data_IF_913477427592
#
_entry.id   IF_913477427592
#
_cell.length_a   1.000
_cell.length_b   1.000
_cell.length_c   1.000
_cell.angle_alpha   90.00
_cell.angle_beta   90.00
_cell.angle_gamma   90.00
#
_symmetry.space_group_name_H-M   'P 1'
#
loop_
_entity.id
_entity.type
_entity.pdbx_description
1 polymer ?
#
# COMPACT_ATOMS: atom_id res chain seq x y z
N UNK A 1 -0.28 -67.99 -1.28
CA UNK A 1 0.25 -67.25 -2.25
C UNK A 1 0.13 -66.35 -3.46
N UNK A 2 0.55 -65.13 -2.70
CA UNK A 2 0.40 -63.80 -3.20
C UNK A 2 1.49 -63.73 -4.26
N UNK A 3 0.49 -63.35 -5.54
CA UNK A 3 1.08 -62.69 -6.90
C UNK A 3 0.86 -61.09 -6.27
N UNK A 4 2.94 -60.96 -6.64
CA UNK A 4 2.26 -59.40 -6.81
C UNK A 4 3.10 -59.27 -8.17
N UNK A 5 1.89 -58.26 -8.67
CA UNK A 5 1.92 -57.52 -9.67
C UNK A 5 2.76 -56.55 -9.88
N UNK A 6 3.65 -56.64 -10.42
CA UNK A 6 4.76 -54.94 -11.00
C UNK A 6 3.99 -54.47 -11.68
N UNK A 7 3.65 -53.06 -11.81
CA UNK A 7 3.65 -52.50 -12.73
C UNK A 7 4.55 -51.27 -13.22
N UNK A 8 5.17 -51.63 -14.70
CA UNK A 8 6.22 -51.10 -14.71
C UNK A 8 5.30 -49.79 -15.51
N UNK A 9 5.42 -48.40 -15.47
CA UNK A 9 5.00 -47.04 -15.40
C UNK A 9 6.53 -46.72 -16.30
N UNK A 10 6.46 -47.05 -17.71
CA UNK A 10 7.28 -46.72 -18.64
C UNK A 10 6.57 -45.57 -19.36
N UNK A 11 6.83 -44.14 -19.51
CA UNK A 11 6.44 -43.12 -20.47
C UNK A 11 5.99 -42.06 -19.80
N UNK A 12 6.85 -40.95 -19.68
CA UNK A 12 6.15 -39.78 -19.13
C UNK A 12 7.55 -38.64 -18.62
N UNK A 13 8.82 -39.14 -19.43
CA UNK A 13 9.92 -37.79 -18.77
C UNK A 13 9.91 -36.91 -19.88
N UNK A 14 9.16 -36.30 -20.66
CA UNK A 14 9.16 -35.51 -21.85
C UNK A 14 8.08 -34.34 -21.78
N UNK A 15 6.60 -34.61 -21.25
CA UNK A 15 6.07 -33.94 -20.62
C UNK A 15 6.19 -32.93 -19.30
N UNK A 16 7.13 -33.33 -18.48
CA UNK A 16 7.07 -32.87 -17.22
C UNK A 16 8.46 -31.50 -17.78
N UNK A 17 9.05 -31.38 -18.65
CA UNK A 17 9.91 -30.52 -18.84
C UNK A 17 8.89 -29.17 -19.35
N UNK A 18 8.54 -29.39 -20.15
CA UNK A 18 8.02 -28.57 -20.56
C UNK A 18 7.10 -27.24 -20.10
N UNK A 19 6.05 -28.08 -18.79
CA UNK A 19 5.28 -28.08 -17.54
C UNK A 19 6.62 -26.91 -16.68
N UNK A 20 8.00 -27.20 -16.44
CA UNK A 20 8.54 -26.93 -15.50
C UNK A 20 8.91 -25.89 -15.79
N UNK A 21 9.61 -25.63 -17.30
CA UNK A 21 9.41 -24.58 -17.95
C UNK A 21 8.89 -23.14 -18.10
N UNK A 22 7.52 -23.64 -18.66
CA UNK A 22 6.00 -22.95 -18.37
C UNK A 22 5.78 -21.78 -17.28
N UNK A 23 6.04 -23.07 -15.74
CA UNK A 23 5.78 -22.37 -14.64
C UNK A 23 6.76 -20.96 -14.30
N UNK A 24 8.32 -21.53 -14.79
CA UNK A 24 9.09 -20.65 -14.33
C UNK A 24 9.36 -19.30 -14.83
N UNK A 25 8.24 -19.52 -16.23
CA UNK A 25 8.36 -18.25 -16.87
C UNK A 25 7.03 -17.42 -16.17
N UNK A 26 6.21 -18.46 -16.12
CA UNK A 26 4.92 -17.43 -15.27
C UNK A 26 5.16 -16.77 -13.97
N UNK A 27 6.95 -17.50 -12.90
CA UNK A 27 6.84 -17.34 -11.98
C UNK A 27 7.86 -15.55 -12.48
N UNK A 28 8.81 -15.43 -13.32
CA UNK A 28 9.53 -14.75 -13.43
C UNK A 28 8.44 -13.38 -14.26
N UNK A 29 7.27 -13.58 -14.43
CA UNK A 29 6.61 -12.50 -15.46
C UNK A 29 5.54 -12.20 -13.93
N UNK A 30 5.13 -12.98 -13.07
CA UNK A 30 4.20 -12.08 -12.04
C UNK A 30 5.10 -11.18 -11.19
N UNK A 31 3.96 -9.78 -11.05
CA UNK A 31 4.38 -8.77 -10.08
C UNK A 31 4.96 -9.37 -9.16
N UNK A 32 6.10 -8.69 -8.72
CA UNK A 32 6.18 -9.06 -7.27
C UNK A 32 5.57 -8.05 -6.71
N UNK A 33 4.74 -8.62 -5.74
CA UNK A 33 3.47 -7.97 -4.89
C UNK A 33 4.74 -7.58 -3.64
N UNK A 34 5.26 -6.22 -3.29
CA UNK A 34 5.94 -5.84 -2.33
C UNK A 34 5.26 -6.76 -1.04
N UNK A 35 6.17 -6.96 -0.39
CA UNK A 35 5.55 -7.91 0.63
C UNK A 35 5.65 -7.09 2.50
N UNK A 36 4.50 -6.30 2.35
CA UNK A 36 4.62 -5.42 3.30
C UNK A 36 4.77 -5.94 4.62
N UNK A 37 4.85 -5.30 5.14
CA UNK A 37 5.23 -6.03 6.71
C UNK A 37 3.94 -5.81 7.95
N UNK A 38 3.16 -4.86 7.86
CA UNK A 38 2.20 -4.55 8.43
C UNK A 38 0.78 -4.29 7.49
N UNK A 39 0.28 -4.46 7.86
CA UNK A 39 -1.55 -4.50 7.23
C UNK A 39 -2.19 -3.81 8.29
N UNK A 40 -3.36 -2.99 8.51
CA UNK A 40 -4.01 -2.22 9.03
C UNK A 40 -5.58 -2.20 8.32
N UNK A 41 -6.98 -2.12 8.88
CA UNK A 41 -7.99 -0.96 8.65
C UNK A 41 -8.05 -0.01 9.34
N UNK A 42 -7.71 1.32 8.30
CA UNK A 42 -7.17 2.51 8.54
C UNK A 42 -8.84 3.79 8.44
N UNK A 43 -9.16 4.57 9.18
CA UNK A 43 -9.54 5.64 9.02
C UNK A 43 -8.97 6.73 7.96
N UNK A 44 -9.43 6.67 6.43
CA UNK A 44 -8.80 7.77 5.68
C UNK A 44 -9.51 8.94 5.32
N UNK A 45 -9.42 10.02 5.36
CA UNK A 45 -10.06 11.31 5.74
C UNK A 45 -8.80 12.10 4.48
N UNK A 46 -9.33 13.82 4.29
CA UNK A 46 -8.72 14.29 3.11
C UNK A 46 -8.07 15.54 3.67
N UNK A 47 -7.31 16.25 3.32
CA UNK A 47 -6.90 17.63 3.53
C UNK A 47 -6.27 18.25 2.43
N UNK A 48 -6.73 19.77 2.32
CA UNK A 48 -6.26 20.89 1.32
C UNK A 48 -5.03 21.74 2.07
N UNK A 49 -4.29 22.29 1.30
CA UNK A 49 -3.46 23.53 1.85
C UNK A 49 -4.17 25.00 2.34
N UNK A 50 -5.67 24.84 2.64
CA UNK A 50 -6.04 26.02 2.74
C UNK A 50 -6.78 26.13 4.46
N UNK A 51 -6.76 27.35 4.53
CA UNK A 51 -7.04 28.12 6.39
C UNK A 51 -8.18 27.25 6.66
N UNK A 52 -9.36 26.74 6.27
CA UNK A 52 -10.02 25.56 6.52
C UNK A 52 -9.97 24.38 7.27
N UNK A 53 -8.79 24.07 6.28
CA UNK A 53 -8.08 22.44 6.92
C UNK A 53 -6.92 22.57 7.58
N UNK A 54 -5.98 23.85 7.57
CA UNK A 54 -5.07 24.19 7.53
C UNK A 54 -4.48 25.24 8.89
N UNK A 55 -5.03 25.82 8.92
CA UNK A 55 -5.35 27.37 10.04
C UNK A 55 -4.15 27.89 9.56
N UNK A 56 -3.38 28.22 10.51
CA UNK A 56 -2.49 28.56 10.06
C UNK A 56 -0.90 28.04 9.75
N UNK A 57 -1.00 26.92 9.69
CA UNK A 57 -0.08 26.21 8.39
C UNK A 57 -0.45 26.21 7.07
N UNK A 58 -1.44 26.45 6.80
CA UNK A 58 -2.19 26.46 5.36
C UNK A 58 -1.13 27.62 4.22
N UNK A 59 0.75 26.92 4.62
CA UNK A 59 1.67 27.64 3.74
C UNK A 59 1.61 25.95 2.58
N UNK A 60 1.42 25.23 2.53
CA UNK A 60 1.80 23.87 1.39
C UNK A 60 3.09 23.13 1.92
N UNK A 61 3.53 23.53 2.97
CA UNK A 61 4.62 22.43 3.13
C UNK A 61 3.81 21.37 4.55
N UNK A 62 4.38 20.06 4.75
CA UNK A 62 4.51 19.35 5.57
C UNK A 62 5.28 19.50 6.62
N UNK A 63 4.66 18.55 7.68
CA UNK A 63 5.74 18.64 9.01
C UNK A 63 7.47 18.24 8.61
N UNK A 64 7.51 17.45 7.62
CA UNK A 64 8.83 17.25 7.24
C UNK A 64 9.76 18.43 6.75
N UNK A 65 9.03 19.10 6.35
CA UNK A 65 9.26 19.94 5.45
C UNK A 65 9.41 20.23 3.87
N UNK A 66 9.03 19.20 3.18
CA UNK A 66 8.21 18.74 1.85
C UNK A 66 7.23 19.34 1.68
N UNK A 67 7.20 19.60 0.41
CA UNK A 67 6.09 20.45 -0.45
C UNK A 67 4.93 19.67 -0.34
N UNK A 68 3.83 19.75 -0.11
CA UNK A 68 2.84 18.75 0.04
C UNK A 68 2.10 18.56 -1.29
N UNK A 69 2.08 17.31 -1.75
CA UNK A 69 1.80 16.71 -3.35
C UNK A 69 0.28 16.08 -3.05
N UNK A 70 -0.23 16.23 -3.77
CA UNK A 70 -1.59 15.43 -4.40
C UNK A 70 -0.66 13.99 -4.90
N UNK A 71 -1.07 12.65 -4.42
CA UNK A 71 -0.95 11.59 -4.58
C UNK A 71 0.35 10.77 -4.63
N UNK A 72 0.91 12.18 -3.00
CA UNK A 72 2.33 11.36 -2.60
C UNK A 72 2.29 11.93 -1.51
N UNK A 73 1.27 12.97 -0.61
CA UNK A 73 1.64 13.12 0.36
C UNK A 73 0.76 12.69 1.50
N UNK A 74 0.88 12.12 2.60
CA UNK A 74 -0.65 11.98 3.77
C UNK A 74 0.59 12.27 4.93
N UNK A 75 -0.84 12.17 5.89
CA UNK A 75 -0.12 12.71 6.73
C UNK A 75 -0.43 11.73 8.30
N UNK A 76 0.22 11.32 9.06
CA UNK A 76 0.20 9.70 9.85
C UNK A 76 0.17 9.96 11.47
N UNK A 77 -0.47 9.21 11.87
CA UNK A 77 0.59 9.03 13.12
C UNK A 77 1.81 8.45 13.61
N UNK A 78 3.22 9.35 13.39
CA UNK A 78 3.98 8.71 13.29
C UNK A 78 4.69 7.54 14.55
N UNK A 79 3.92 7.42 15.43
CA UNK A 79 3.79 6.01 16.46
C UNK A 79 3.09 4.75 15.88
N UNK A 80 2.62 4.77 14.83
CA UNK A 80 2.20 3.54 13.80
C UNK A 80 2.90 3.76 12.76
N UNK A 81 2.77 4.66 12.45
CA UNK A 81 3.21 4.80 10.83
C UNK A 81 4.46 5.84 10.76
N UNK A 82 5.84 5.72 10.68
CA UNK A 82 7.02 6.58 11.24
C UNK A 82 6.66 7.58 9.13
N UNK A 83 7.49 8.90 10.16
CA UNK A 83 7.76 9.56 8.65
C UNK A 83 8.86 9.03 8.19
N UNK A 84 8.51 9.44 6.19
CA UNK A 84 9.41 8.73 5.94
C UNK A 84 8.61 7.31 4.98
N UNK A 85 8.19 6.84 5.72
CA UNK A 85 7.92 5.37 5.07
C UNK A 85 6.43 5.53 4.33
N UNK A 86 6.73 4.58 3.12
CA UNK A 86 6.12 4.38 2.02
C UNK A 86 4.39 3.81 2.43
N UNK A 87 3.74 3.79 2.21
CA UNK A 87 2.20 3.32 2.22
C UNK A 87 1.45 3.42 1.13
N UNK A 88 0.74 1.70 1.08
CA UNK A 88 -0.27 1.46 0.07
C UNK A 88 -1.59 1.24 0.10
N UNK A 89 -2.11 2.10 -0.50
CA UNK A 89 -3.73 2.22 -0.22
C UNK A 89 -4.41 1.97 -1.47
N UNK A 90 -5.12 0.91 -1.61
CA UNK A 90 -5.95 1.11 -2.79
C UNK A 90 -4.54 0.58 -4.06
N UNK A 91 -3.83 -0.06 -3.79
CA UNK A 91 -2.74 -0.06 -4.74
C UNK A 91 -1.88 1.23 -5.24
N UNK A 92 -2.58 2.30 -4.54
CA UNK A 92 -1.45 3.54 -4.95
C UNK A 92 -0.09 3.66 -3.93
N UNK A 93 0.59 4.24 -4.07
CA UNK A 93 1.81 4.09 -2.96
C UNK A 93 2.20 5.79 -2.69
N UNK A 94 1.82 5.98 -1.38
CA UNK A 94 2.13 7.34 -1.17
C UNK A 94 3.00 7.41 0.07
N UNK A 95 3.52 8.53 0.37
CA UNK A 95 4.60 9.08 1.51
C UNK A 95 3.80 9.50 2.89
N UNK A 96 4.44 8.89 3.94
CA UNK A 96 4.28 9.55 5.39
C UNK A 96 5.52 10.96 5.57
N UNK A 97 4.55 12.30 5.41
CA UNK A 97 5.62 13.41 5.30
C UNK A 97 4.79 14.12 6.00
N UNK A 98 3.67 13.78 6.49
CA UNK A 98 2.83 15.28 7.79
C UNK A 98 2.21 14.24 8.94
N UNK A 99 1.64 15.19 9.44
CA UNK A 99 1.27 14.83 10.97
C UNK A 99 0.08 16.09 11.19
N UNK A 100 -1.01 15.61 12.01
CA UNK A 100 -2.23 16.47 12.37
C UNK A 100 -2.87 16.32 13.51
N UNK A 101 -3.61 17.18 14.25
CA UNK A 101 -3.76 16.98 15.73
C UNK A 101 -4.70 16.38 15.92
N UNK A 102 -5.71 15.82 14.81
CA UNK A 102 -6.56 14.78 14.95
C UNK A 102 -5.99 13.39 14.24
N UNK A 103 -4.68 13.64 13.45
CA UNK A 103 -4.23 12.20 13.29
C UNK A 103 -3.73 11.80 14.06
N UNK A 104 -4.43 10.26 14.76
CA UNK A 104 -3.63 9.70 15.96
C UNK A 104 -4.28 7.85 16.05
N UNK A 105 -3.56 6.58 15.51
CA UNK A 105 -3.27 6.06 16.09
C UNK A 105 -4.26 5.51 14.21
N UNK A 106 -4.82 4.45 14.14
CA UNK A 106 -5.67 4.29 12.98
C UNK A 106 -6.10 4.75 11.89
N UNK A 107 -5.65 6.24 11.64
CA UNK A 107 -6.14 7.57 10.92
C UNK A 107 -4.95 7.71 10.06
N UNK A 108 -5.34 8.28 8.92
CA UNK A 108 -4.50 8.62 8.11
C UNK A 108 -5.21 10.23 7.48
N UNK A 109 -4.78 11.17 6.70
CA UNK A 109 -5.34 11.90 5.96
C UNK A 109 -4.35 12.38 4.36
N UNK A 110 -5.17 12.30 3.40
CA UNK A 110 -4.40 12.67 2.48
C UNK A 110 -4.39 13.96 1.96
N UNK A 111 -3.49 13.95 1.40
CA UNK A 111 -3.30 15.73 0.44
C UNK A 111 -3.79 15.71 -0.87
N UNK A 112 -4.85 16.90 -0.72
CA UNK A 112 -5.57 16.89 -2.07
C UNK A 112 -5.17 18.68 -2.35
N UNK A 113 -5.21 19.26 -3.00
CA UNK A 113 -4.67 20.26 -3.77
C UNK A 113 -5.82 21.43 -3.86
N UNK A 114 -7.45 20.98 -3.83
CA UNK A 114 -8.47 21.42 -3.71
C UNK A 114 -9.10 20.98 -2.34
N UNK A 115 -9.87 21.96 -2.11
CA UNK A 115 -10.88 21.74 -1.16
C UNK A 115 -12.07 20.83 -1.49
N UNK A 116 -12.68 21.32 -2.27
CA UNK A 116 -13.41 20.59 -3.05
C UNK A 116 -13.23 19.10 -2.61
N UNK A 117 -11.82 18.49 -3.66
CA UNK A 117 -11.53 17.14 -4.20
C UNK A 117 -11.79 16.66 -2.67
N UNK A 118 -10.88 17.23 -1.67
CA UNK A 118 -10.60 17.13 -0.29
C UNK A 118 -11.99 16.49 0.42
N UNK A 119 -13.22 17.52 0.30
CA UNK A 119 -14.34 17.04 0.23
C UNK A 119 -15.51 15.94 -0.32
N UNK A 120 -15.25 15.71 -1.33
CA UNK A 120 -15.70 14.67 -2.65
C UNK A 120 -15.08 13.36 -1.90
N UNK A 121 -13.85 13.36 -1.07
CA UNK A 121 -12.99 11.87 -0.57
C UNK A 121 -13.90 11.60 0.54
N UNK A 122 -14.28 12.96 1.31
CA UNK A 122 -14.83 12.49 2.59
C UNK A 122 -13.84 11.75 3.43
N UNK A 123 -14.51 10.57 3.99
CA UNK A 123 -13.97 9.63 5.28
C UNK A 123 -14.53 8.56 4.58
N UNK A 124 -13.33 7.90 4.68
CA UNK A 124 -13.45 6.27 3.99
C UNK A 124 -12.77 4.96 5.32
N UNK A 125 -13.15 4.19 5.25
CA UNK A 125 -12.14 2.91 5.92
C UNK A 125 -11.27 2.25 4.40
N UNK A 126 -10.15 2.04 4.58
CA UNK A 126 -9.06 1.67 3.78
C UNK A 126 -8.59 0.61 4.37
N UNK A 127 -7.66 -0.87 3.78
CA UNK A 127 -7.22 -1.91 4.20
C UNK A 127 -5.40 -0.35 3.74
N UNK A 128 -4.44 -0.54 4.61
CA UNK A 128 -3.64 0.32 4.55
C UNK A 128 -2.58 -0.70 4.84
N UNK A 129 -1.26 -0.79 3.93
CA UNK A 129 -0.61 -1.22 4.03
C UNK A 129 1.16 -1.03 3.99
N UNK A 130 2.15 -1.16 4.93
CA UNK A 130 3.47 -0.56 4.73
C UNK A 130 4.95 -1.66 5.33
N UNK A 131 5.87 -1.12 4.99
CA UNK A 131 6.82 -1.86 5.83
C UNK A 131 7.94 -0.93 6.66
N UNK A 132 7.97 -1.08 7.67
CA UNK A 132 9.22 -0.36 8.67
C UNK A 132 10.58 -0.76 7.68
#
# INVERSE_FOLDING_TARGET
MSRKSIFTVAGGAALGLLFAAGILWVELLAPQEAAYTNESTMTVTAYCPCEKCCGAYSNGYTATGAKATQGVTIATDPDVIPMGTEVEIDGHIYIAQDVGGAISGNRIDLYFDSHEDALQWGVQEKIVRWSE
#
